data_IF_743508262965
#
_entry.id   IF_743508262965
#
_cell.length_a   1.000
_cell.length_b   1.000
_cell.length_c   1.000
_cell.angle_alpha   90.00
_cell.angle_beta   90.00
_cell.angle_gamma   90.00
#
_symmetry.space_group_name_H-M   'P 1'
#
loop_
_entity.id
_entity.type
_entity.pdbx_description
1 polymer ?
#
# COMPACT_ATOMS: atom_id res chain seq x y z
N UNK A 1 1.95 -24.63 -22.08
CA UNK A 1 0.76 -24.30 -21.56
C UNK A 1 1.04 -22.81 -20.05
N UNK A 2 1.73 -21.96 -21.07
CA UNK A 2 1.65 -21.01 -19.60
C UNK A 2 0.86 -19.57 -20.14
N UNK A 3 0.21 -19.62 -21.48
CA UNK A 3 -0.42 -18.20 -21.63
C UNK A 3 -1.72 -18.81 -21.03
N UNK A 4 -2.11 -19.85 -20.92
CA UNK A 4 -3.54 -20.48 -20.31
C UNK A 4 -3.72 -19.96 -19.20
N UNK A 5 -2.92 -19.84 -18.16
CA UNK A 5 -2.84 -19.32 -16.69
C UNK A 5 -2.64 -17.86 -16.59
N UNK A 6 -2.13 -17.25 -17.60
CA UNK A 6 -1.79 -15.80 -17.86
C UNK A 6 -3.69 -15.41 -18.23
N UNK A 7 -4.31 -16.09 -18.96
CA UNK A 7 -5.63 -15.78 -19.63
C UNK A 7 -6.40 -15.97 -18.31
N UNK A 8 -6.03 -16.98 -17.41
CA UNK A 8 -7.30 -17.05 -16.19
C UNK A 8 -6.86 -16.24 -14.95
N UNK A 9 -5.73 -15.35 -15.12
CA UNK A 9 -5.41 -14.09 -14.21
C UNK A 9 -6.13 -12.78 -14.93
N UNK A 10 -6.87 -12.91 -15.81
CA UNK A 10 -7.27 -11.50 -16.38
C UNK A 10 -9.10 -12.09 -16.56
N UNK A 11 -9.54 -13.04 -16.30
CA UNK A 11 -10.69 -13.70 -16.90
C UNK A 11 -11.52 -13.59 -15.00
N UNK A 12 -11.12 -13.19 -14.44
CA UNK A 12 -11.46 -13.39 -12.86
C UNK A 12 -12.42 -11.95 -12.65
N UNK A 13 -13.86 -11.94 -13.60
CA UNK A 13 -14.89 -11.15 -13.19
C UNK A 13 -14.82 -11.29 -11.52
N UNK A 14 -14.06 -10.14 -11.31
CA UNK A 14 -14.87 -9.54 -10.21
C UNK A 14 -16.11 -9.63 -9.72
N UNK A 15 -16.40 -11.06 -9.10
CA UNK A 15 -17.80 -10.97 -8.30
C UNK A 15 -18.10 -9.66 -7.00
N UNK A 16 -18.37 -8.40 -7.86
CA UNK A 16 -18.47 -7.35 -7.42
C UNK A 16 -19.69 -7.23 -6.81
N UNK A 17 -19.42 -7.20 -5.59
CA UNK A 17 -21.04 -7.23 -4.10
C UNK A 17 -22.56 -6.18 -4.99
N UNK A 18 -22.54 -6.19 -6.01
CA UNK A 18 -23.38 -5.15 -6.70
C UNK A 18 -24.63 -5.08 -5.49
N UNK A 19 -25.43 -6.04 -5.22
CA UNK A 19 -26.44 -5.95 -3.78
C UNK A 19 -25.78 -5.56 -2.35
N UNK A 20 -24.86 -6.18 -1.93
CA UNK A 20 -24.18 -5.26 -0.78
C UNK A 20 -23.57 -3.83 -1.18
N UNK A 21 -23.09 -3.52 -2.65
CA UNK A 21 -22.89 -2.21 -2.73
C UNK A 21 -24.49 -1.16 -2.65
N UNK A 22 -25.27 -1.58 -3.36
CA UNK A 22 -26.39 -0.70 -3.09
C UNK A 22 -27.31 -0.66 -2.03
N UNK A 23 -26.91 -1.67 -1.10
CA UNK A 23 -27.53 -1.85 0.73
C UNK A 23 -26.76 -0.56 0.95
N UNK A 24 -25.36 -0.59 0.92
CA UNK A 24 -24.62 0.58 1.49
C UNK A 24 -24.58 1.81 1.07
N UNK A 25 -25.05 2.07 -0.02
CA UNK A 25 -25.27 3.39 -1.16
C UNK A 25 -26.74 3.83 -0.46
N UNK A 26 -27.32 2.88 -0.26
CA UNK A 26 -29.30 3.35 0.23
C UNK A 26 -28.95 3.74 1.62
N UNK A 27 -27.82 3.60 2.17
CA UNK A 27 -27.84 4.33 3.60
C UNK A 27 -27.77 6.27 3.82
N UNK A 28 -28.48 6.17 5.28
CA UNK A 28 -27.89 7.71 4.86
C UNK A 28 -26.89 8.67 4.76
N UNK A 29 -26.55 9.15 4.16
CA UNK A 29 -24.72 9.81 4.28
C UNK A 29 -24.11 9.86 5.62
N UNK A 30 -23.06 9.60 6.33
CA UNK A 30 -22.41 9.58 7.29
C UNK A 30 -21.31 8.50 7.11
N UNK A 31 -20.63 8.07 8.32
CA UNK A 31 -20.18 7.60 9.25
C UNK A 31 -20.31 5.72 8.99
N UNK A 32 -21.75 5.72 8.97
CA UNK A 32 -22.00 4.29 8.73
C UNK A 32 -21.89 3.65 7.15
N UNK A 33 -22.05 4.67 6.21
CA UNK A 33 -22.29 4.45 4.73
C UNK A 33 -20.72 4.18 4.66
N UNK A 34 -19.89 5.07 4.65
CA UNK A 34 -17.87 5.33 4.63
C UNK A 34 -17.76 3.61 5.13
N UNK A 35 -18.00 3.42 6.32
CA UNK A 35 -17.61 1.94 7.07
C UNK A 35 -18.06 0.91 5.88
N UNK A 36 -19.34 0.91 5.52
CA UNK A 36 -19.78 -0.42 4.77
C UNK A 36 -19.01 -0.45 3.64
N UNK A 37 -19.04 0.78 2.56
CA UNK A 37 -18.07 0.95 1.38
C UNK A 37 -16.93 0.58 1.63
N UNK A 38 -16.21 1.00 2.58
CA UNK A 38 -14.99 0.85 2.81
C UNK A 38 -14.66 -1.04 2.99
N UNK A 39 -15.46 -1.48 3.97
CA UNK A 39 -15.26 -3.25 3.62
C UNK A 39 -15.35 -3.62 2.77
N UNK A 40 -16.51 -3.07 1.93
CA UNK A 40 -16.99 -3.92 0.26
C UNK A 40 -16.02 -3.74 -0.21
N UNK A 41 -15.14 -2.52 -0.71
CA UNK A 41 -14.50 -2.18 -1.27
C UNK A 41 -13.27 -3.12 -1.31
N UNK A 42 -12.66 -2.79 0.36
CA UNK A 42 -11.73 -3.90 0.49
C UNK A 42 -11.56 -5.48 0.56
N UNK A 43 -12.92 -6.35 0.58
CA UNK A 43 -13.15 -6.90 0.39
C UNK A 43 -13.07 -7.90 -1.58
N UNK A 44 -13.95 -6.69 -2.30
CA UNK A 44 -13.51 -6.65 -3.87
C UNK A 44 -12.60 -6.41 -3.96
N UNK A 45 -11.13 -6.23 -3.15
CA UNK A 45 -9.58 -5.74 -3.41
C UNK A 45 -9.60 -4.43 -4.11
N UNK A 46 -10.27 -3.42 -4.51
CA UNK A 46 -10.65 -2.41 -5.03
C UNK A 46 -9.98 -1.54 -3.71
N UNK A 47 -8.82 -1.34 -3.14
CA UNK A 47 -7.85 -1.05 -2.53
C UNK A 47 -7.84 1.09 -2.53
N UNK A 48 -8.15 1.02 -3.95
CA UNK A 48 -8.46 2.48 -4.16
C UNK A 48 -9.44 2.95 -3.82
N UNK A 49 -10.82 2.50 -3.92
CA UNK A 49 -12.13 2.71 -3.49
C UNK A 49 -11.99 2.82 -1.88
N UNK A 50 -11.47 1.61 -1.52
CA UNK A 50 -11.65 1.47 -0.03
C UNK A 50 -10.65 2.42 0.48
N UNK A 51 -9.41 3.08 0.20
CA UNK A 51 -8.60 4.27 1.12
C UNK A 51 -9.26 5.48 0.49
N UNK A 52 -10.31 5.74 -0.48
CA UNK A 52 -11.38 6.63 -0.21
C UNK A 52 -12.52 6.80 0.36
N UNK A 53 -13.36 5.95 0.70
CA UNK A 53 -14.15 5.83 1.67
C UNK A 53 -13.89 5.71 3.05
N UNK A 54 -12.47 4.99 3.23
CA UNK A 54 -11.78 4.95 4.58
C UNK A 54 -11.40 6.39 4.69
N UNK A 55 -10.68 7.38 3.93
CA UNK A 55 -10.38 8.69 4.28
C UNK A 55 -12.01 10.06 4.56
N UNK A 56 -12.59 9.54 3.96
CA UNK A 56 -14.30 10.03 4.09
C UNK A 56 -14.69 9.97 5.19
N UNK A 57 -14.42 8.36 5.69
CA UNK A 57 -15.07 7.78 6.98
C UNK A 57 -14.14 8.89 8.47
N UNK A 58 -13.05 8.62 8.05
CA UNK A 58 -12.02 9.17 8.79
C UNK A 58 -11.60 10.69 9.42
N UNK A 59 -12.46 11.48 8.02
CA UNK A 59 -12.89 12.70 8.57
C UNK A 59 -13.68 13.16 9.76
N UNK A 60 -14.76 12.28 9.57
CA UNK A 60 -16.01 12.13 10.54
C UNK A 60 -15.49 11.61 11.96
N UNK A 61 -14.42 10.49 12.03
CA UNK A 61 -14.34 9.68 13.39
C UNK A 61 -12.81 9.64 12.97
N UNK A 62 -11.83 10.22 13.33
CA UNK A 62 -10.37 10.34 12.85
C UNK A 62 -9.64 8.96 13.95
N UNK A 63 -10.50 8.62 14.77
CA UNK A 63 -9.81 7.00 15.72
C UNK A 63 -10.51 6.53 15.08
N UNK A 64 -11.47 6.22 14.52
CA UNK A 64 -11.66 4.81 14.15
C UNK A 64 -11.33 3.72 13.88
N UNK A 65 -10.99 2.52 14.61
CA UNK A 65 -10.07 1.51 14.85
C UNK A 65 -10.09 0.70 13.26
N UNK A 66 -11.07 0.60 12.90
CA UNK A 66 -11.31 -0.16 11.86
C UNK A 66 -11.33 0.56 10.42
N UNK A 67 -11.70 1.75 10.29
CA UNK A 67 -11.35 2.30 9.17
C UNK A 67 -9.82 2.61 9.14
N UNK A 68 -9.05 2.40 10.28
CA UNK A 68 -7.67 3.10 10.44
C UNK A 68 -6.97 1.50 9.54
N UNK A 69 -7.38 0.67 9.88
CA UNK A 69 -7.16 -0.47 9.55
C UNK A 69 -7.18 -0.65 8.19
N UNK A 70 -8.39 -0.86 8.01
CA UNK A 70 -8.58 -0.98 6.39
C UNK A 70 -7.95 -0.04 4.95
N UNK A 71 -7.63 1.35 5.85
CA UNK A 71 -7.12 2.47 5.30
C UNK A 71 -5.58 1.88 5.16
N UNK A 72 -4.88 1.78 6.03
CA UNK A 72 -3.85 1.09 6.32
C UNK A 72 -3.38 -0.03 5.82
N UNK A 73 -4.17 -1.11 5.64
CA UNK A 73 -4.01 -2.09 4.55
C UNK A 73 -4.20 -2.23 3.16
N UNK A 74 -4.86 -0.77 2.91
CA UNK A 74 -5.20 -0.42 1.55
C UNK A 74 -4.19 0.06 0.90
N UNK A 75 -3.05 1.39 2.06
CA UNK A 75 -1.78 1.70 1.75
C UNK A 75 -0.83 0.70 1.33
N UNK A 76 -0.85 -0.55 2.27
CA UNK A 76 0.10 -1.21 2.18
C UNK A 76 -0.02 -1.96 0.45
N UNK A 77 -1.00 -2.43 0.61
CA UNK A 77 -1.45 -3.47 -1.06
C UNK A 77 -1.26 -2.31 -1.93
N UNK A 78 -1.04 -1.13 -1.89
CA UNK A 78 -1.15 -0.05 -3.27
C UNK A 78 0.11 0.21 -2.90
N UNK A 79 1.02 -0.25 -2.27
CA UNK A 79 3.08 -0.40 -1.58
C UNK A 79 3.15 1.44 -1.68
N UNK A 80 2.17 2.18 -0.94
CA UNK A 80 2.18 3.53 -0.76
C UNK A 80 2.51 3.46 1.42
N UNK A 81 3.99 2.99 0.75
CA UNK A 81 4.27 3.62 2.46
C UNK A 81 4.32 4.34 3.34
N UNK A 82 4.69 5.57 2.48
CA UNK A 82 4.00 7.13 2.85
C UNK A 82 2.81 6.97 3.69
N UNK A 83 2.06 6.62 3.09
CA UNK A 83 0.50 6.64 3.52
C UNK A 83 0.34 5.39 4.36
N UNK A 84 0.62 4.45 4.14
CA UNK A 84 0.89 3.16 5.28
C UNK A 84 1.61 3.53 6.67
N UNK A 85 2.81 4.33 6.42
CA UNK A 85 3.43 4.52 7.72
C UNK A 85 2.65 5.78 8.52
N UNK A 86 1.88 6.79 8.42
CA UNK A 86 1.32 7.48 8.70
C UNK A 86 -0.13 6.97 9.58
N UNK A 87 -0.47 6.53 8.97
CA UNK A 87 -1.81 5.38 9.01
C UNK A 87 -1.90 5.01 10.00
N UNK A 88 -0.43 3.84 9.90
CA UNK A 88 -0.53 2.73 11.21
C UNK A 88 -0.09 3.96 12.63
N UNK A 89 0.34 5.16 12.16
CA UNK A 89 1.29 5.82 13.21
C UNK A 89 -0.34 6.09 14.07
N UNK A 90 -1.20 7.06 13.40
CA UNK A 90 -3.02 7.05 13.85
C UNK A 90 -3.28 5.70 14.27
N UNK A 91 -3.27 4.55 14.04
CA UNK A 91 -4.18 3.39 14.24
C UNK A 91 -3.19 2.95 15.62
N UNK A 92 -2.29 2.60 16.26
CA UNK A 92 -1.31 3.02 17.19
C UNK A 92 -1.70 3.70 18.32
N UNK A 93 -1.93 5.42 17.59
CA UNK A 93 -2.21 6.06 18.89
C UNK A 93 -3.81 6.08 19.10
N UNK A 94 -5.03 5.61 18.23
CA UNK A 94 -6.12 5.74 18.51
C UNK A 94 -6.44 4.14 19.44
N UNK A 95 -5.59 3.11 19.11
CA UNK A 95 -5.77 1.83 19.87
C UNK A 95 -5.27 2.43 21.48
N UNK A 96 -4.00 3.20 21.51
CA UNK A 96 -3.79 3.45 22.97
C UNK A 96 -4.45 4.46 23.50
N UNK A 97 -5.45 5.20 22.82
CA UNK A 97 -6.69 5.57 23.39
C UNK A 97 -7.97 5.08 23.49
N UNK A 98 -7.91 4.08 22.93
CA UNK A 98 -9.38 3.14 23.30
C UNK A 98 -9.77 2.91 24.19
N UNK A 99 -10.51 3.50 25.11
CA UNK A 99 -10.91 3.06 26.46
C UNK A 99 -12.32 2.00 26.02
N UNK A 100 -12.18 0.75 27.40
CA UNK A 100 -13.72 -0.14 27.38
C UNK A 100 -12.93 -1.37 26.43
N UNK A 101 -12.05 -1.51 25.93
CA UNK A 101 -11.49 -2.40 25.71
C UNK A 101 -10.94 -3.84 26.65
N UNK A 102 -11.76 -5.24 26.52
CA UNK A 102 -11.38 -5.79 27.19
C UNK A 102 -9.74 -6.49 26.43
N UNK A 103 -8.94 -7.35 27.21
CA UNK A 103 -7.66 -7.62 26.98
C UNK A 103 -7.29 -8.17 25.77
N UNK A 104 -8.36 -9.41 25.10
CA UNK A 104 -8.26 -10.19 24.42
C UNK A 104 -8.45 -9.08 23.52
N UNK A 105 -9.58 -8.15 23.31
CA UNK A 105 -9.91 -7.81 22.02
C UNK A 105 -8.57 -6.36 21.51
N UNK A 106 -7.78 -6.14 23.03
CA UNK A 106 -6.86 -5.27 22.59
C UNK A 106 -5.48 -5.90 21.70
N UNK A 107 -5.32 -7.25 22.60
CA UNK A 107 -4.47 -7.83 22.14
C UNK A 107 -4.65 -8.57 20.77
N UNK A 108 -5.96 -8.32 20.38
CA UNK A 108 -6.22 -8.69 18.78
C UNK A 108 -5.66 -7.74 17.70
N UNK A 109 -6.05 -6.47 18.44
CA UNK A 109 -6.09 -5.35 17.43
C UNK A 109 -4.44 -5.13 17.36
N UNK A 110 -3.86 -5.28 18.60
CA UNK A 110 -2.14 -5.25 18.43
C UNK A 110 -1.43 -5.71 17.81
N UNK A 111 -2.04 -7.30 17.39
CA UNK A 111 -1.30 -8.27 16.73
C UNK A 111 -1.50 -7.76 14.87
N UNK A 112 -2.46 -7.30 14.77
CA UNK A 112 -2.95 -6.57 13.42
C UNK A 112 -1.89 -5.36 13.14
N UNK A 113 -1.56 -4.55 14.39
CA UNK A 113 -0.77 -3.15 14.46
C UNK A 113 0.48 -3.83 13.71
N UNK A 114 1.19 -4.79 14.46
CA UNK A 114 2.23 -5.76 14.65
C UNK A 114 2.37 -6.33 13.47
N UNK A 115 1.45 -6.90 12.98
CA UNK A 115 1.55 -7.45 11.25
C UNK A 115 1.59 -6.36 10.60
N UNK A 116 1.21 -5.44 10.32
CA UNK A 116 1.32 -4.31 9.17
C UNK A 116 2.56 -3.45 9.36
N UNK A 117 2.82 -3.44 10.46
CA UNK A 117 4.55 -2.98 10.88
C UNK A 117 5.71 -3.67 10.13
N UNK A 118 5.58 -4.96 10.38
CA UNK A 118 6.39 -5.92 9.78
C UNK A 118 6.30 -5.80 8.21
N UNK A 119 5.18 -5.73 7.44
CA UNK A 119 5.31 -5.45 6.32
C UNK A 119 5.69 -4.21 5.81
N UNK A 120 5.14 -3.36 6.53
CA UNK A 120 6.07 -1.90 6.14
C UNK A 120 7.25 -1.67 5.99
N UNK A 121 7.97 -2.35 7.06
CA UNK A 121 9.26 -2.88 6.66
C UNK A 121 9.71 -3.68 6.39
N UNK A 122 9.12 -4.75 5.64
CA UNK A 122 9.63 -5.44 4.58
C UNK A 122 9.17 -4.74 3.33
N UNK A 123 8.31 -3.78 2.94
CA UNK A 123 8.69 -3.18 1.88
C UNK A 123 9.75 -2.13 1.47
N UNK A 124 9.74 -1.17 2.97
CA UNK A 124 10.93 -0.09 3.15
C UNK A 124 12.22 -1.01 2.64
N UNK A 125 12.65 -2.12 3.37
CA UNK A 125 14.03 -3.02 2.63
C UNK A 125 13.76 -2.98 1.23
N UNK A 126 12.95 -3.57 0.96
CA UNK A 126 12.88 -4.14 -0.65
C UNK A 126 13.37 -2.94 -1.98
N UNK A 127 12.47 -1.22 -1.29
CA UNK A 127 12.72 0.29 -1.69
C UNK A 127 14.53 0.49 -1.78
N UNK A 128 15.09 0.00 -0.40
CA UNK A 128 15.96 0.22 -0.88
C UNK A 128 16.53 -0.42 -1.35
N UNK A 129 16.53 -1.87 -1.02
CA UNK A 129 17.25 -3.20 -1.57
C UNK A 129 17.42 -2.33 -3.85
N UNK A 130 16.63 -2.02 -4.27
CA UNK A 130 16.13 -1.65 -5.27
C UNK A 130 16.63 -0.24 -5.39
N UNK A 131 17.08 0.80 -4.62
CA UNK A 131 17.38 2.10 -5.05
C UNK A 131 19.09 1.72 -4.93
N UNK A 132 19.85 0.63 -4.30
CA UNK A 132 21.01 0.28 -4.14
C UNK A 132 21.66 -0.34 -5.53
N UNK A 133 20.33 -1.04 -6.13
CA UNK A 133 20.73 -1.81 -7.52
C UNK A 133 20.48 -0.65 -8.78
N UNK A 134 19.59 0.15 -8.34
CA UNK A 134 20.12 1.39 -9.48
C UNK A 134 20.60 2.19 -9.84
N UNK A 135 21.26 2.85 -8.21
CA UNK A 135 22.34 3.00 -7.80
C UNK A 135 23.81 2.35 -9.03
N UNK A 136 24.22 1.54 -8.28
CA UNK A 136 24.98 0.35 -8.97
C UNK A 136 24.83 0.21 -10.77
N UNK A 137 23.79 0.34 -11.21
CA UNK A 137 23.68 0.16 -12.50
C UNK A 137 23.94 1.63 -13.28
N UNK A 138 23.65 2.45 -12.57
CA UNK A 138 24.15 3.85 -12.57
C UNK A 138 25.80 4.34 -12.80
N UNK A 139 26.38 3.57 -11.85
CA UNK A 139 27.67 3.87 -11.63
C UNK A 139 28.85 2.81 -12.38
N UNK A 140 28.19 1.39 -13.24
CA UNK A 140 28.57 0.76 -14.14
C UNK A 140 28.21 1.29 -15.74
N UNK A 141 26.94 2.10 -15.73
CA UNK A 141 27.05 2.86 -16.76
C UNK A 141 27.97 4.00 -17.10
N UNK A 142 28.02 4.96 -16.24
CA UNK A 142 29.05 5.77 -15.99
C UNK A 142 30.41 5.33 -16.36
N UNK A 143 30.77 4.66 -15.53
CA UNK A 143 32.22 3.59 -15.52
C UNK A 143 32.08 3.60 -17.24
N UNK A 144 31.14 2.68 -17.90
CA UNK A 144 31.27 2.42 -19.38
C UNK A 144 31.88 3.61 -19.89
N UNK A 145 30.97 4.52 -20.11
CA UNK A 145 31.01 5.70 -20.88
C UNK A 145 31.95 6.75 -20.68
N UNK A 146 32.51 6.77 -19.58
CA UNK A 146 34.13 7.42 -19.04
C UNK A 146 35.31 6.35 -20.21
N UNK A 147 35.64 5.05 -20.01
CA UNK A 147 35.70 4.24 -20.37
C UNK A 147 36.45 4.80 -21.65
N UNK A 148 34.71 4.34 -22.87
CA UNK A 148 35.07 5.03 -24.25
C UNK A 148 35.19 6.43 -24.33
N UNK A 149 34.99 7.34 -23.77
CA UNK A 149 34.82 8.84 -24.04
C UNK A 149 36.96 8.43 -23.89
N UNK A 150 37.33 8.38 -22.87
CA UNK A 150 39.15 8.20 -23.11
C UNK A 150 39.70 7.25 -23.68
N UNK A 151 38.81 6.01 -24.41
CA UNK A 151 39.51 5.38 -25.37
C UNK A 151 39.63 5.90 -26.57
N UNK A 152 38.08 7.15 -27.13
CA UNK A 152 38.13 8.08 -27.88
C UNK A 152 39.23 9.05 -27.91
N UNK A 153 39.67 9.79 -26.67
CA UNK A 153 40.73 10.90 -26.65
C UNK A 153 42.05 10.40 -26.95
N UNK A 154 42.39 9.08 -26.11
CA UNK A 154 43.71 8.34 -27.14
C UNK A 154 43.44 8.10 -28.25
N UNK A 155 42.89 7.53 -28.78
CA UNK A 155 42.82 7.33 -30.67
C UNK A 155 43.11 8.91 -31.07
N UNK A 156 42.58 10.36 -31.07
CA UNK A 156 42.59 11.08 -31.38
C UNK A 156 44.39 11.81 -31.14
N UNK A 157 44.65 11.23 -29.93
CA UNK A 157 45.63 11.57 -29.63
C UNK A 157 46.98 10.98 -30.15
N UNK A 158 46.63 10.33 -30.99
CA UNK A 158 47.94 9.61 -31.73
C UNK A 158 47.99 9.76 -32.90
N UNK A 159 46.68 10.33 -33.34
CA UNK A 159 46.62 10.91 -34.93
C UNK A 159 47.24 12.22 -35.07
N UNK A 160 48.06 13.37 -34.11
CA UNK A 160 48.79 13.94 -33.78
C UNK A 160 50.62 13.64 -34.12
#
# INVERSE_FOLDING_TARGET
MAVAALLLCLCQASDWPLDAWGAAAALPAGLQRERELTEIAYQARDFEASAAHAAAGLQAAPQDLRLLQLACGSALWNTDTSSAGSLLSRWRAALAAATGLDESTRAWWQARVDECSARLDQLAELEQAGARCANRARACVAGWALALLLGLAWCRLREY
#
